data_IF_456888770545
#
_entry.id   IF_456888770545
#
_cell.length_a   1.000
_cell.length_b   1.000
_cell.length_c   1.000
_cell.angle_alpha   90.00
_cell.angle_beta   90.00
_cell.angle_gamma   90.00
#
_symmetry.space_group_name_H-M   'P 1'
#
loop_
_entity.id
_entity.type
_entity.pdbx_description
1 polymer ?
#
# COMPACT_ATOMS: atom_id res chain seq x y z
N UNK A 1 -22.46 -42.42 -34.59
CA UNK A 1 -24.04 -42.27 -33.97
C UNK A 1 -23.95 -43.37 -33.00
N UNK A 2 -24.15 -43.44 -31.84
CA UNK A 2 -23.88 -44.34 -31.24
C UNK A 2 -25.50 -44.66 -30.20
N UNK A 3 -26.27 -45.33 -30.54
CA UNK A 3 -27.69 -45.78 -30.14
C UNK A 3 -27.75 -45.60 -28.41
N UNK A 4 -28.22 -44.93 -27.80
CA UNK A 4 -28.48 -45.27 -26.43
C UNK A 4 -29.67 -46.36 -26.61
N UNK A 5 -29.10 -46.96 -25.46
CA UNK A 5 -29.97 -48.34 -25.56
C UNK A 5 -30.89 -48.07 -24.35
N UNK A 6 -32.15 -48.31 -24.51
CA UNK A 6 -33.17 -47.54 -23.21
C UNK A 6 -33.07 -49.11 -22.51
N UNK A 7 -32.72 -49.17 -21.04
CA UNK A 7 -32.60 -50.32 -20.39
C UNK A 7 -33.83 -49.79 -19.46
N UNK A 8 -34.47 -51.11 -19.73
CA UNK A 8 -36.01 -51.26 -19.19
C UNK A 8 -35.64 -51.25 -17.49
N UNK A 9 -35.92 -50.70 -16.79
CA UNK A 9 -35.75 -51.07 -15.46
C UNK A 9 -36.62 -50.94 -14.86
N UNK A 10 -36.96 -52.31 -14.02
CA UNK A 10 -37.70 -53.12 -13.31
C UNK A 10 -38.00 -52.37 -11.97
N UNK A 11 -38.91 -51.47 -12.17
CA UNK A 11 -39.36 -50.76 -11.09
C UNK A 11 -40.15 -51.09 -9.54
N UNK A 12 -40.25 -52.59 -9.73
CA UNK A 12 -40.09 -53.10 -8.29
C UNK A 12 -38.85 -53.19 -7.81
N UNK A 13 -37.71 -53.63 -8.47
CA UNK A 13 -36.50 -53.96 -7.63
C UNK A 13 -35.71 -52.53 -7.72
N UNK A 14 -36.04 -51.89 -8.74
CA UNK A 14 -35.48 -50.26 -8.37
C UNK A 14 -36.38 -49.36 -7.05
N UNK A 15 -37.17 -49.35 -6.99
CA UNK A 15 -38.17 -49.41 -5.65
C UNK A 15 -37.87 -49.99 -4.70
N UNK A 16 -37.33 -50.85 -4.61
CA UNK A 16 -36.96 -51.79 -3.28
C UNK A 16 -35.57 -51.52 -3.15
N UNK A 17 -34.62 -51.05 -3.98
CA UNK A 17 -33.04 -50.53 -4.10
C UNK A 17 -33.07 -49.52 -3.43
N UNK A 18 -33.93 -48.59 -3.82
CA UNK A 18 -33.92 -47.61 -3.22
C UNK A 18 -34.60 -46.84 -1.92
N UNK A 19 -35.42 -48.05 -1.98
CA UNK A 19 -35.74 -47.43 -0.07
C UNK A 19 -35.01 -48.16 0.84
N UNK A 20 -34.24 -49.50 0.38
CA UNK A 20 -33.03 -49.92 1.13
C UNK A 20 -32.06 -48.97 1.40
N UNK A 21 -31.83 -48.13 0.48
CA UNK A 21 -30.56 -47.33 0.30
C UNK A 21 -31.42 -46.14 1.15
N UNK A 22 -32.49 -45.32 1.29
CA UNK A 22 -33.29 -44.77 2.18
C UNK A 22 -33.39 -45.03 3.29
N UNK A 23 -33.38 -46.45 3.72
CA UNK A 23 -33.18 -46.60 5.24
C UNK A 23 -31.78 -46.70 5.46
N UNK A 24 -31.11 -47.15 4.87
CA UNK A 24 -30.17 -46.97 5.69
C UNK A 24 -29.00 -45.69 5.28
N UNK A 25 -29.75 -44.71 5.31
CA UNK A 25 -29.06 -43.06 4.91
C UNK A 25 -30.04 -42.17 6.06
N UNK A 26 -31.59 -43.40 6.97
CA UNK A 26 -31.99 -42.67 7.84
C UNK A 26 -31.18 -43.17 9.32
N UNK A 27 -30.85 -44.55 8.97
CA UNK A 27 -29.91 -45.56 9.99
C UNK A 27 -28.99 -44.97 10.50
N UNK A 28 -28.19 -44.52 9.28
CA UNK A 28 -27.14 -43.57 9.66
C UNK A 28 -26.92 -42.40 10.19
N UNK A 29 -28.39 -41.30 9.82
CA UNK A 29 -28.50 -40.29 10.21
C UNK A 29 -29.06 -40.66 11.85
N UNK A 30 -29.92 -41.58 12.12
CA UNK A 30 -30.18 -41.38 12.87
C UNK A 30 -29.00 -42.05 14.44
N UNK A 31 -28.20 -42.98 14.31
CA UNK A 31 -26.87 -43.18 14.38
C UNK A 31 -26.13 -42.06 15.03
N UNK A 32 -25.64 -41.08 14.38
CA UNK A 32 -25.00 -40.08 14.35
C UNK A 32 -25.62 -39.73 16.07
N UNK A 33 -27.29 -39.39 16.33
CA UNK A 33 -27.81 -38.65 17.00
C UNK A 33 -27.85 -40.12 18.60
N UNK A 34 -27.67 -41.21 18.35
CA UNK A 34 -27.66 -41.98 19.34
C UNK A 34 -26.58 -41.72 20.03
N UNK A 35 -27.31 -41.64 21.53
CA UNK A 35 -26.47 -41.25 22.51
C UNK A 35 -25.93 -42.51 23.10
N UNK A 36 -25.90 -43.86 22.92
CA UNK A 36 -25.78 -44.51 23.68
C UNK A 36 -24.10 -45.20 23.01
N UNK A 37 -24.09 -44.78 21.63
CA UNK A 37 -22.92 -45.25 20.68
C UNK A 37 -21.96 -44.61 20.82
N UNK A 38 -22.22 -43.38 21.42
CA UNK A 38 -21.39 -42.26 21.84
C UNK A 38 -19.96 -42.80 22.59
N UNK A 39 -18.66 -42.52 21.90
CA UNK A 39 -17.87 -42.20 22.74
C UNK A 39 -17.63 -42.08 23.87
N UNK A 40 -17.31 -42.38 25.15
CA UNK A 40 -17.19 -41.52 26.13
C UNK A 40 -15.91 -40.61 26.09
N UNK A 41 -16.28 -39.33 26.41
CA UNK A 41 -15.43 -37.84 26.60
C UNK A 41 -13.81 -38.19 26.93
N UNK A 42 -13.22 -38.13 26.12
CA UNK A 42 -11.81 -38.59 27.21
C UNK A 42 -10.96 -37.07 27.59
N UNK A 43 -11.84 -35.76 27.63
CA UNK A 43 -10.84 -34.40 27.58
C UNK A 43 -9.72 -34.49 26.76
N UNK A 44 -9.27 -34.68 26.20
CA UNK A 44 -8.49 -34.75 24.99
C UNK A 44 -8.69 -32.99 23.77
N UNK A 45 -9.72 -32.34 23.95
CA UNK A 45 -10.16 -31.49 22.69
C UNK A 45 -11.03 -30.65 23.54
N UNK A 46 -10.90 -29.42 23.06
CA UNK A 46 -11.64 -28.25 23.52
C UNK A 46 -12.80 -28.26 22.68
N UNK A 47 -13.77 -27.69 23.40
CA UNK A 47 -15.36 -27.07 22.55
C UNK A 47 -14.58 -26.15 21.65
N UNK A 48 -15.65 -25.87 20.53
CA UNK A 48 -15.44 -24.93 19.51
C UNK A 48 -14.96 -23.43 19.70
N UNK A 49 -15.25 -23.17 21.08
CA UNK A 49 -15.07 -21.51 21.53
C UNK A 49 -13.77 -21.65 21.54
N UNK A 50 -12.86 -23.04 22.08
CA UNK A 50 -11.54 -23.02 22.75
C UNK A 50 -10.95 -23.24 21.56
N UNK A 51 -11.32 -23.90 20.61
CA UNK A 51 -10.47 -23.43 19.27
C UNK A 51 -10.32 -22.34 18.66
N UNK A 52 -11.33 -21.76 18.38
CA UNK A 52 -11.12 -20.18 18.15
C UNK A 52 -10.35 -19.07 18.75
N UNK A 53 -10.44 -19.66 20.59
CA UNK A 53 -9.16 -18.77 21.21
C UNK A 53 -8.42 -19.14 20.42
N UNK A 54 -7.69 -20.12 20.45
CA UNK A 54 -6.21 -20.81 20.39
C UNK A 54 -5.81 -20.49 19.01
N UNK A 55 -6.76 -20.48 17.83
CA UNK A 55 -6.88 -20.05 16.72
C UNK A 55 -5.69 -18.06 16.73
N UNK A 56 -7.24 -17.85 17.08
CA UNK A 56 -6.73 -16.04 17.75
C UNK A 56 -4.81 -16.14 18.00
N UNK A 57 -4.74 -17.16 19.60
CA UNK A 57 -3.36 -16.97 19.51
C UNK A 57 -2.11 -16.88 18.56
N UNK A 58 -2.50 -18.26 17.94
CA UNK A 58 -1.92 -18.63 16.93
C UNK A 58 -1.33 -17.39 15.92
N UNK A 59 -2.66 -16.86 15.55
CA UNK A 59 -2.77 -15.98 14.86
C UNK A 59 -1.57 -14.45 14.96
N UNK A 60 -2.20 -14.04 16.57
CA UNK A 60 -1.16 -13.06 16.99
C UNK A 60 0.31 -13.17 16.69
N UNK A 61 0.38 -14.43 17.28
CA UNK A 61 2.18 -15.48 17.14
C UNK A 61 2.97 -14.87 15.75
N UNK A 62 1.88 -15.29 14.82
CA UNK A 62 2.24 -15.48 13.01
C UNK A 62 2.78 -13.57 12.92
N UNK A 63 2.35 -12.48 13.73
CA UNK A 63 3.03 -10.88 13.42
C UNK A 63 4.13 -10.71 13.72
N UNK A 64 4.92 -10.59 12.59
CA UNK A 64 6.63 -10.28 13.36
C UNK A 64 6.58 -9.01 12.61
N UNK A 65 6.65 -8.13 13.73
CA UNK A 65 7.21 -6.40 13.79
C UNK A 65 9.14 -6.54 13.32
N UNK A 66 8.99 -5.08 12.22
CA UNK A 66 10.59 -4.74 12.43
C UNK A 66 10.71 -3.46 12.91
N UNK A 67 12.13 -3.03 13.75
CA UNK A 67 12.47 -1.97 13.89
C UNK A 67 12.41 -0.72 13.17
N UNK A 68 11.81 0.45 13.08
CA UNK A 68 12.35 1.61 11.87
C UNK A 68 13.28 1.93 11.61
N UNK A 69 14.16 2.10 10.51
CA UNK A 69 15.36 2.56 10.22
C UNK A 69 15.35 4.21 10.04
N UNK A 70 15.70 5.03 9.90
CA UNK A 70 15.72 6.18 9.61
C UNK A 70 16.55 5.87 8.53
N UNK A 71 16.35 6.82 6.76
CA UNK A 71 16.76 6.69 5.53
C UNK A 71 18.24 7.42 5.66
N UNK A 72 19.39 7.03 5.09
CA UNK A 72 20.49 7.71 5.68
C UNK A 72 20.75 8.60 4.21
N UNK A 73 21.20 10.02 4.24
CA UNK A 73 21.65 10.55 4.05
C UNK A 73 22.19 10.78 2.71
N UNK A 74 22.18 9.79 1.56
CA UNK A 74 22.72 9.55 0.42
C UNK A 74 21.66 9.62 -0.08
N UNK A 75 20.11 8.76 0.40
CA UNK A 75 18.89 8.68 -0.46
C UNK A 75 18.20 10.20 0.14
N UNK A 76 18.41 10.86 -1.00
CA UNK A 76 17.46 12.12 -1.71
C UNK A 76 16.21 11.82 -2.39
N UNK A 77 16.00 11.24 -2.78
CA UNK A 77 14.99 10.69 -3.97
C UNK A 77 13.80 10.04 -2.65
N UNK A 78 12.63 10.44 -3.27
CA UNK A 78 11.11 9.86 -2.30
C UNK A 78 10.04 9.61 -3.20
N UNK A 79 10.01 8.47 -3.51
CA UNK A 79 8.91 7.51 -4.36
C UNK A 79 7.86 7.63 -3.42
N UNK A 80 6.44 8.06 -3.75
CA UNK A 80 5.19 7.67 -3.75
C UNK A 80 4.70 6.74 -4.57
N UNK A 81 3.98 5.15 -3.96
CA UNK A 81 3.22 4.75 -4.94
C UNK A 81 2.29 4.09 -4.13
N UNK A 82 0.90 4.74 -4.69
CA UNK A 82 -0.73 4.10 -4.21
C UNK A 82 -0.46 2.67 -4.45
N UNK A 83 -1.61 1.38 -3.65
CA UNK A 83 -1.36 0.14 -4.10
C UNK A 83 -3.13 -0.29 -3.42
N UNK A 84 -3.67 0.06 -3.85
CA UNK A 84 -5.05 -0.79 -3.44
C UNK A 84 -4.97 -2.04 -3.05
N UNK A 85 -5.88 -2.71 -2.20
CA UNK A 85 -5.38 -3.82 -1.62
C UNK A 85 -6.76 -4.75 -2.26
N UNK A 86 -6.85 -5.79 -2.98
CA UNK A 86 -7.49 -6.96 -3.31
C UNK A 86 -8.10 -6.29 -5.07
N UNK A 87 -8.34 -5.35 -5.16
CA UNK A 87 -8.35 -5.14 -7.12
C UNK A 87 -6.83 -5.18 -7.63
N UNK A 88 -6.85 -5.60 -8.89
CA UNK A 88 -5.75 -5.98 -9.28
C UNK A 88 -5.69 -4.94 -10.81
N UNK A 89 -6.35 -4.22 -11.16
CA UNK A 89 -6.39 -3.64 -12.20
C UNK A 89 -6.81 -2.01 -11.97
N UNK A 90 -6.62 -1.59 -10.82
CA UNK A 90 -6.62 -0.08 -10.81
C UNK A 90 -5.61 1.25 -11.31
N UNK A 91 -5.86 1.77 -12.30
CA UNK A 91 -5.07 2.87 -12.74
C UNK A 91 -4.61 3.62 -11.88
N UNK A 92 -4.60 3.77 -10.92
CA UNK A 92 -3.95 4.36 -9.91
C UNK A 92 -2.71 3.74 -8.93
N UNK A 93 -2.83 2.57 -9.53
CA UNK A 93 -1.58 1.41 -9.02
C UNK A 93 -0.49 1.97 -9.32
N UNK A 94 -0.73 2.42 -10.69
CA UNK A 94 0.56 2.49 -11.85
C UNK A 94 1.37 3.63 -11.55
N UNK A 95 0.41 4.98 -11.43
CA UNK A 95 0.91 6.09 -11.32
C UNK A 95 2.11 5.76 -10.07
N UNK A 96 3.21 6.55 -10.07
CA UNK A 96 4.23 7.21 -9.72
C UNK A 96 4.35 8.33 -9.56
N UNK A 97 4.91 8.62 -7.95
CA UNK A 97 4.88 10.04 -7.88
C UNK A 97 6.66 10.37 -7.46
N UNK A 98 6.95 11.00 -7.78
CA UNK A 98 9.10 11.55 -7.01
C UNK A 98 8.42 13.05 -6.67
N UNK A 99 9.27 13.15 -5.28
CA UNK A 99 9.70 14.05 -4.34
C UNK A 99 11.25 14.00 -4.04
N UNK A 100 11.82 15.25 -4.91
CA UNK A 100 13.19 15.60 -4.29
C UNK A 100 13.78 16.59 -3.97
N UNK A 101 14.21 17.19 -2.99
CA UNK A 101 14.65 18.51 -2.92
C UNK A 101 15.72 18.93 -2.99
N UNK A 102 15.94 19.69 -3.79
CA UNK A 102 16.70 20.78 -4.72
C UNK A 102 17.96 20.32 -4.36
N UNK A 103 17.85 21.52 -2.92
CA UNK A 103 19.48 21.58 -2.03
C UNK A 103 20.00 20.12 -1.68
N UNK A 104 19.12 19.63 -2.08
CA UNK A 104 19.76 17.64 -1.27
C UNK A 104 20.97 17.43 -2.60
N UNK A 105 20.45 18.11 -3.91
CA UNK A 105 21.02 16.99 -5.23
C UNK A 105 22.96 18.02 -5.47
N UNK A 106 23.27 18.83 -4.80
CA UNK A 106 24.79 19.16 -4.46
C UNK A 106 24.75 19.81 -5.95
N UNK A 107 23.74 20.61 -6.25
CA UNK A 107 24.20 21.04 -7.43
C UNK A 107 25.12 22.96 -7.12
N UNK A 108 25.61 23.03 -8.53
CA UNK A 108 26.52 24.54 -8.04
C UNK A 108 25.23 25.77 -8.37
N UNK A 109 25.71 26.53 -7.86
CA UNK A 109 24.87 27.73 -8.14
C UNK A 109 24.52 28.11 -9.57
N UNK A 110 25.22 27.66 -10.76
CA UNK A 110 24.73 28.15 -12.40
C UNK A 110 24.30 26.96 -12.70
N UNK A 111 24.60 25.49 -12.19
CA UNK A 111 23.99 24.27 -12.62
C UNK A 111 22.61 24.38 -12.18
N UNK A 112 22.14 24.43 -10.80
CA UNK A 112 21.01 24.77 -10.11
C UNK A 112 20.04 25.73 -10.44
N UNK A 113 20.69 27.07 -10.82
CA UNK A 113 19.92 27.93 -11.76
C UNK A 113 19.25 27.41 -13.46
N UNK A 114 20.51 26.91 -13.81
CA UNK A 114 20.01 25.75 -15.46
C UNK A 114 18.90 24.60 -14.88
N UNK A 115 19.13 24.07 -13.97
CA UNK A 115 18.44 22.93 -13.54
C UNK A 115 16.65 23.67 -13.01
N UNK A 116 16.47 24.26 -12.34
CA UNK A 116 15.52 24.96 -11.83
C UNK A 116 14.32 25.43 -13.47
N UNK A 117 15.57 26.50 -14.38
CA UNK A 117 14.69 26.31 -15.33
C UNK A 117 13.81 25.50 -16.19
N UNK A 118 14.79 24.42 -16.20
CA UNK A 118 14.21 22.93 -16.99
C UNK A 118 13.14 22.42 -16.17
N UNK A 119 12.86 22.20 -14.96
CA UNK A 119 12.10 21.91 -13.99
C UNK A 119 11.17 22.64 -14.35
N UNK A 120 10.92 23.93 -14.32
CA UNK A 120 9.93 24.59 -14.88
C UNK A 120 8.38 24.58 -13.93
N UNK A 121 7.42 24.60 -14.14
CA UNK A 121 6.33 24.09 -13.12
C UNK A 121 6.41 23.44 -12.25
N UNK A 122 7.45 22.15 -12.30
CA UNK A 122 7.40 20.91 -11.59
C UNK A 122 7.91 20.94 -10.22
N UNK A 123 8.82 22.74 -9.91
CA UNK A 123 9.36 22.93 -8.96
C UNK A 123 8.44 24.31 -8.23
N UNK A 124 9.17 23.64 -6.78
CA UNK A 124 7.45 24.64 -5.95
C UNK A 124 8.95 25.44 -4.81
N UNK A 125 9.08 27.10 -5.42
CA UNK A 125 9.70 27.56 -4.61
C UNK A 125 9.50 27.81 -2.74
N UNK A 126 8.76 27.51 -2.56
CA UNK A 126 8.44 27.72 -1.32
C UNK A 126 8.43 26.78 -0.46
N UNK A 127 8.75 25.48 -0.89
CA UNK A 127 9.00 24.06 -0.27
C UNK A 127 10.72 23.86 -0.67
N UNK A 128 11.08 24.13 -1.48
CA UNK A 128 12.54 23.78 -2.28
C UNK A 128 12.38 22.53 -3.23
N UNK A 129 11.10 21.89 -3.40
CA UNK A 129 10.92 20.66 -4.04
C UNK A 129 10.36 20.45 -5.49
N UNK A 130 11.01 19.35 -5.74
CA UNK A 130 10.55 19.37 -7.42
C UNK A 130 9.58 18.24 -6.99
N UNK A 131 8.19 17.83 -8.04
CA UNK A 131 7.64 17.15 -7.91
C UNK A 131 7.33 16.67 -9.18
N UNK A 132 7.47 15.61 -9.62
CA UNK A 132 7.13 15.03 -10.72
C UNK A 132 6.47 13.70 -10.67
N UNK A 133 5.12 13.06 -11.55
CA UNK A 133 4.45 11.82 -11.65
C UNK A 133 5.40 11.10 -13.28
N UNK A 134 4.98 10.48 -12.94
CA UNK A 134 4.39 9.29 -14.61
C UNK A 134 3.87 7.83 -14.33
N UNK A 135 2.43 8.40 -15.21
CA UNK A 135 1.80 6.91 -15.46
C UNK A 135 1.36 6.32 -16.97
N UNK A 136 2.46 6.55 -17.60
CA UNK A 136 2.28 6.44 -18.87
C UNK A 136 2.42 4.51 -19.30
N UNK A 137 3.48 4.29 -18.00
CA UNK A 137 3.72 2.80 -18.67
C UNK A 137 2.53 1.71 -17.90
N UNK A 138 2.90 0.55 -18.36
CA UNK A 138 2.06 -0.30 -17.65
C UNK A 138 2.04 -0.83 -16.01
N UNK A 139 3.48 -0.48 -15.45
CA UNK A 139 3.37 -1.28 -14.66
C UNK A 139 4.29 -0.26 -13.56
N UNK A 140 3.84 0.37 -12.14
CA UNK A 140 4.52 0.90 -10.94
C UNK A 140 6.38 1.24 -11.05
N UNK A 141 6.54 -0.10 -11.34
CA UNK A 141 7.90 -0.07 -11.65
C UNK A 141 8.86 0.56 -12.87
N UNK A 142 7.81 0.34 -13.58
CA UNK A 142 8.77 0.47 -15.22
C UNK A 142 8.35 2.64 -15.43
N UNK A 143 7.08 3.16 -14.41
CA UNK A 143 7.02 3.95 -14.44
C UNK A 143 8.42 4.68 -13.14
N UNK A 144 8.38 3.94 -12.43
CA UNK A 144 9.62 4.55 -11.41
C UNK A 144 11.03 4.36 -12.29
N UNK A 145 11.25 3.39 -12.68
CA UNK A 145 12.38 3.63 -13.96
C UNK A 145 12.46 4.98 -14.30
N UNK A 146 11.57 4.75 -15.29
CA UNK A 146 11.66 6.09 -16.34
C UNK A 146 11.82 7.50 -15.39
N UNK A 147 11.13 7.85 -14.14
CA UNK A 147 10.94 8.79 -13.68
C UNK A 147 12.26 8.84 -12.89
N UNK A 148 13.25 7.79 -12.72
CA UNK A 148 14.66 8.00 -12.04
C UNK A 148 15.30 8.63 -13.41
N UNK A 149 15.40 8.07 -15.22
CA UNK A 149 16.50 8.18 -16.15
C UNK A 149 15.62 9.51 -16.34
N UNK A 150 14.48 9.96 -16.14
CA UNK A 150 14.54 11.49 -16.50
C UNK A 150 14.80 12.73 -15.64
N UNK A 151 15.26 12.48 -14.12
CA UNK A 151 15.83 12.84 -13.05
C UNK A 151 17.40 12.59 -13.55
N UNK A 152 18.05 12.16 -13.54
CA UNK A 152 19.60 11.63 -14.08
C UNK A 152 19.91 12.45 -15.39
N UNK A 153 18.61 12.59 -16.38
CA UNK A 153 19.00 13.64 -17.76
C UNK A 153 18.74 14.99 -17.02
N UNK A 154 18.14 15.03 -16.58
CA UNK A 154 18.06 16.54 -15.77
C UNK A 154 19.15 16.72 -15.30
N UNK A 155 19.44 16.50 -14.52
CA UNK A 155 20.89 16.57 -13.86
C UNK A 155 22.27 16.51 -14.40
N UNK A 156 22.45 15.27 -15.68
CA UNK A 156 23.20 15.35 -16.66
C UNK A 156 23.02 16.86 -17.52
N UNK A 157 21.91 17.16 -17.92
CA UNK A 157 21.50 18.74 -18.59
C UNK A 157 22.07 19.65 -17.95
N UNK A 158 21.76 20.12 -16.75
CA UNK A 158 22.20 20.85 -15.67
C UNK A 158 23.70 21.19 -15.63
N UNK A 159 24.41 19.68 -15.88
CA UNK A 159 25.92 20.57 -15.20
C UNK A 159 26.73 20.35 -17.24
N UNK A 160 25.72 20.01 -17.89
CA UNK A 160 26.46 20.45 -19.77
C UNK A 160 26.84 22.19 -19.40
N UNK A 161 28.26 22.42 -19.78
CA UNK A 161 28.61 23.46 -19.70
C UNK A 161 28.24 24.67 -20.99
N UNK A 162 27.62 23.71 -22.15
CA UNK A 162 27.18 24.46 -23.31
C UNK A 162 26.56 26.10 -23.22
N UNK A 163 25.54 25.86 -22.66
CA UNK A 163 24.53 26.68 -22.40
C UNK A 163 24.02 26.96 -20.77
N UNK A 164 24.41 27.82 -20.27
CA UNK A 164 24.29 28.09 -18.69
C UNK A 164 22.96 29.29 -18.56
N UNK A 165 22.37 29.67 -19.48
CA UNK A 165 20.49 30.27 -19.09
C UNK A 165 21.26 31.17 -18.23
N UNK A 166 22.11 32.09 -18.12
CA UNK A 166 22.66 33.13 -17.03
C UNK A 166 21.49 33.99 -17.04
N UNK A 167 21.34 34.68 -18.98
CA UNK A 167 20.09 35.56 -19.31
C UNK A 167 18.68 35.51 -18.60
N UNK A 168 17.91 34.25 -18.72
CA UNK A 168 17.10 33.98 -18.45
C UNK A 168 16.32 33.70 -17.22
N UNK A 169 15.17 34.49 -16.44
CA UNK A 169 15.28 34.93 -15.22
C UNK A 169 14.30 33.72 -14.61
N UNK A 170 14.38 33.54 -13.58
CA UNK A 170 13.74 32.00 -12.77
C UNK A 170 12.01 32.60 -12.91
N UNK A 171 11.15 31.40 -13.61
CA UNK A 171 9.71 31.80 -13.79
C UNK A 171 8.66 31.60 -12.33
N UNK A 172 8.56 31.87 -11.65
CA UNK A 172 7.43 31.52 -10.41
C UNK A 172 5.71 31.90 -10.74
N UNK A 173 4.85 31.86 -11.45
CA UNK A 173 4.16 32.26 -11.57
C UNK A 173 3.15 31.35 -11.55
N UNK A 174 3.30 30.17 -11.88
CA UNK A 174 2.78 28.95 -11.30
C UNK A 174 2.51 28.65 -10.08
N UNK A 175 3.34 29.25 -9.44
CA UNK A 175 3.10 29.10 -7.73
C UNK A 175 2.61 30.27 -7.00
N UNK A 176 1.37 29.61 -6.60
CA UNK A 176 0.16 30.61 -5.56
C UNK A 176 0.42 30.50 -3.84
N UNK A 177 1.50 31.86 -4.17
CA UNK A 177 1.77 31.45 -2.35
C UNK A 177 0.17 31.57 -1.30
N UNK A 178 -0.05 30.98 -0.15
CA UNK A 178 -1.03 31.59 0.27
C UNK A 178 -0.86 32.13 1.83
N UNK A 179 -0.67 33.49 2.34
CA UNK A 179 -0.03 33.84 3.71
C UNK A 179 -0.80 32.95 4.64
N UNK A 180 -0.17 32.31 5.50
CA UNK A 180 -0.50 31.79 6.45
C UNK A 180 -0.39 32.74 8.22
N UNK A 181 -1.47 33.32 8.25
CA UNK A 181 -1.99 34.38 9.20
C UNK A 181 -1.16 33.45 10.69
N UNK A 182 -0.46 34.13 11.43
CA UNK A 182 -0.50 33.84 12.78
C UNK A 182 -0.74 34.69 13.58
N UNK A 183 -1.49 34.08 14.87
CA UNK A 183 -1.52 34.44 16.15
C UNK A 183 -0.58 35.82 17.07
N UNK A 184 -1.37 37.04 17.09
CA UNK A 184 -0.42 37.88 17.54
C UNK A 184 -0.11 37.33 19.00
N UNK A 185 1.48 37.78 18.50
CA UNK A 185 2.46 37.47 20.30
C UNK A 185 1.80 38.01 21.02
N UNK A 186 1.53 39.57 21.06
CA UNK A 186 0.86 40.49 21.78
C UNK A 186 0.30 40.29 22.09
N UNK A 187 -1.35 39.65 22.29
CA UNK A 187 -2.05 39.26 22.61
C UNK A 187 -1.77 37.73 23.04
N UNK A 188 -0.92 36.87 23.83
CA UNK A 188 -0.32 35.60 24.32
C UNK A 188 -0.53 36.42 25.84
N UNK A 189 -0.79 36.05 27.05
CA UNK A 189 -1.19 36.59 27.94
C UNK A 189 0.45 36.39 28.72
N UNK A 190 0.81 37.45 29.31
CA UNK A 190 2.45 37.99 29.82
C UNK A 190 2.31 36.62 31.19
N UNK A 191 3.03 35.35 30.55
CA UNK A 191 3.11 34.29 31.27
C UNK A 191 3.64 35.36 32.60
N UNK A 192 3.18 35.10 34.32
CA UNK A 192 4.05 35.89 35.27
C UNK A 192 5.09 34.53 35.01
N UNK A 193 6.45 34.75 35.39
CA UNK A 193 7.75 34.19 34.96
C UNK A 193 7.73 32.70 36.06
N UNK A 194 7.67 32.02 35.17
CA UNK A 194 7.08 30.19 36.12
C UNK A 194 8.20 30.51 36.91
N UNK A 195 7.82 30.41 37.97
CA UNK A 195 8.67 30.21 39.38
C UNK A 195 9.63 29.08 38.85
N UNK A 196 10.81 29.16 39.32
CA UNK A 196 12.04 28.33 38.81
C UNK A 196 11.88 27.15 39.95
N UNK A 197 11.21 26.00 39.63
CA UNK A 197 11.76 24.67 40.81
C UNK A 197 12.59 24.20 40.99
N UNK A 198 12.55 25.01 42.73
CA UNK A 198 13.84 24.61 43.37
C UNK A 198 13.55 23.11 43.39
N UNK A 199 14.11 22.58 42.99
CA UNK A 199 14.97 21.36 43.32
C UNK A 199 16.29 21.53 43.78
#
# INVERSE_FOLDING_TARGET
>A
MAGREKRKVDFKSYARTNRKAHTELYDEQDAVFDLEGMPAWEYDDHHTYGHLLMDSVRDVRKYHAKAFRPPAATHCLRFERSFTHGDKHQAEDRKVKLRVTVSQLGLKGPELHKFLLLAGVRYNPSTDELVMSEDRETTSLLNKKRLAETVSELVAEAKKKDDMFADVPLNFHHHKSRPRQKFPVEWLPKQPAAAAGKK
#
